data_IF_646244725038
#
_entry.id   IF_646244725038
#
_cell.length_a   1.000
_cell.length_b   1.000
_cell.length_c   1.000
_cell.angle_alpha   90.00
_cell.angle_beta   90.00
_cell.angle_gamma   90.00
#
_symmetry.space_group_name_H-M   'P 1'
#
loop_
_entity.id
_entity.type
_entity.pdbx_description
1 polymer ?
#
# COMPACT_ATOMS: atom_id res chain seq x y z
N UNK A 1 5.32 10.14 -24.65
CA UNK A 1 4.39 9.27 -24.12
C UNK A 1 3.43 8.89 -24.61
N UNK A 2 2.89 7.76 -25.48
CA UNK A 2 1.96 7.23 -26.38
C UNK A 2 1.00 7.08 -26.06
N UNK A 3 0.17 7.89 -26.18
CA UNK A 3 -1.18 7.45 -25.96
C UNK A 3 -2.10 6.41 -26.49
N UNK A 4 -3.28 5.77 -26.17
CA UNK A 4 -3.79 4.50 -27.18
C UNK A 4 -4.69 4.80 -27.71
N UNK A 5 -4.68 4.34 -29.05
CA UNK A 5 -5.03 4.73 -30.28
C UNK A 5 -6.60 4.94 -30.05
N UNK A 6 -7.26 3.77 -28.87
CA UNK A 6 -8.62 3.58 -28.66
C UNK A 6 -8.69 4.99 -28.42
N UNK A 7 -9.59 5.16 -29.15
CA UNK A 7 -10.63 7.15 -28.73
C UNK A 7 -11.09 6.86 -26.83
N UNK A 8 -11.84 5.48 -26.26
CA UNK A 8 -11.83 5.77 -25.09
C UNK A 8 -11.17 6.10 -24.07
N UNK A 9 -10.10 4.66 -23.96
CA UNK A 9 -8.74 4.69 -23.37
C UNK A 9 -8.03 6.03 -23.52
N UNK A 10 -8.01 6.53 -24.86
CA UNK A 10 -6.91 7.87 -24.89
C UNK A 10 -8.34 9.38 -23.79
N UNK A 11 -9.66 9.05 -24.12
CA UNK A 11 -10.09 10.23 -23.07
C UNK A 11 -10.03 9.90 -21.39
N UNK A 12 -10.28 8.41 -21.14
CA UNK A 12 -9.86 7.86 -19.93
C UNK A 12 -8.48 8.30 -19.13
N UNK A 13 -7.37 7.70 -20.40
CA UNK A 13 -5.70 7.92 -19.66
C UNK A 13 -6.00 9.82 -19.63
N UNK A 14 -6.51 11.01 -20.28
CA UNK A 14 -6.38 12.70 -20.68
C UNK A 14 -6.97 12.58 -18.90
N UNK A 15 -8.39 11.98 -18.50
CA UNK A 15 -8.95 12.38 -17.42
C UNK A 15 -8.51 11.94 -15.97
N UNK A 16 -7.76 11.10 -16.01
CA UNK A 16 -6.63 10.29 -15.25
C UNK A 16 -5.38 10.92 -14.71
N UNK A 17 -4.92 11.81 -16.00
CA UNK A 17 -3.82 12.50 -15.90
C UNK A 17 -3.64 13.64 -15.24
N UNK A 18 -5.22 14.36 -15.05
CA UNK A 18 -5.61 15.99 -14.41
C UNK A 18 -5.21 15.47 -12.83
N UNK A 19 -5.03 13.94 -12.59
CA UNK A 19 -4.77 14.17 -11.02
C UNK A 19 -3.55 13.86 -11.06
N UNK A 20 -2.23 14.27 -11.95
CA UNK A 20 -0.72 13.95 -11.55
C UNK A 20 -0.52 15.47 -11.54
N UNK A 21 0.96 15.39 -11.46
CA UNK A 21 1.51 16.49 -11.35
C UNK A 21 3.51 15.92 -11.48
N UNK A 22 3.92 16.89 -12.15
CA UNK A 22 5.81 16.47 -12.56
C UNK A 22 6.32 17.47 -12.01
N UNK A 23 7.14 17.83 -11.28
CA UNK A 23 7.38 18.80 -10.18
C UNK A 23 9.32 18.10 -10.09
N UNK A 24 10.01 18.97 -10.54
CA UNK A 24 11.70 18.65 -9.72
C UNK A 24 12.26 17.12 -10.14
N UNK A 25 11.63 16.47 -11.12
CA UNK A 25 12.17 15.15 -11.52
C UNK A 25 11.12 13.62 -10.99
N UNK A 26 9.90 14.45 -10.10
CA UNK A 26 9.36 13.52 -9.53
C UNK A 26 7.89 13.46 -9.84
N UNK A 27 7.22 12.67 -10.08
CA UNK A 27 5.55 12.81 -10.24
C UNK A 27 4.98 11.97 -9.13
N UNK A 28 3.65 12.77 -8.97
CA UNK A 28 3.40 13.33 -8.20
C UNK A 28 1.61 13.49 -8.08
N UNK A 29 1.00 12.12 -7.44
CA UNK A 29 -0.43 11.78 -7.37
C UNK A 29 -1.46 12.79 -6.41
N UNK A 30 -2.29 13.58 -7.00
CA UNK A 30 -3.19 14.60 -5.75
C UNK A 30 -4.26 13.24 -5.75
N UNK A 31 -3.98 12.89 -4.26
CA UNK A 31 -5.26 12.42 -3.67
C UNK A 31 -6.66 13.01 -3.41
N UNK A 32 -7.37 12.45 -3.06
CA UNK A 32 -8.82 13.04 -2.92
C UNK A 32 -9.18 14.43 -1.97
N UNK A 33 -8.19 14.27 -0.96
CA UNK A 33 -8.08 15.25 0.31
C UNK A 33 -7.29 16.15 -0.43
N UNK A 34 -6.77 16.11 -1.58
CA UNK A 34 -5.85 17.28 -2.26
C UNK A 34 -4.53 17.42 -1.87
N UNK A 35 -3.88 16.13 -1.01
CA UNK A 35 -2.63 15.86 -0.65
C UNK A 35 -1.77 14.90 -1.98
N UNK A 36 -0.72 15.81 -2.24
CA UNK A 36 0.31 15.68 -2.97
C UNK A 36 0.80 14.22 -2.69
N UNK A 37 0.71 12.78 -3.16
CA UNK A 37 1.52 11.74 -3.06
C UNK A 37 2.61 11.44 -4.10
N UNK A 38 3.40 11.42 -3.51
CA UNK A 38 4.83 10.74 -4.55
C UNK A 38 4.73 9.59 -5.08
N UNK A 39 4.82 9.21 -6.38
CA UNK A 39 4.68 8.44 -7.41
C UNK A 39 5.81 7.35 -7.00
N UNK A 40 6.38 6.17 -6.56
CA UNK A 40 6.95 5.20 -6.32
C UNK A 40 7.44 4.44 -8.10
N UNK A 41 8.67 4.09 -8.03
CA UNK A 41 8.98 3.19 -9.53
C UNK A 41 8.88 1.76 -8.93
N UNK A 42 8.85 0.53 -9.62
CA UNK A 42 9.00 -0.17 -9.11
C UNK A 42 10.07 -0.74 -8.24
N UNK A 43 10.97 -0.68 -8.40
CA UNK A 43 12.08 -0.53 -7.28
C UNK A 43 11.87 -0.20 -6.17
N UNK A 44 11.46 1.51 -5.86
CA UNK A 44 10.90 1.70 -4.52
C UNK A 44 9.61 1.16 -4.09
N UNK A 45 8.89 0.55 -4.72
CA UNK A 45 7.54 0.02 -3.97
C UNK A 45 7.93 -1.24 -4.09
N UNK A 46 8.86 -1.55 -4.25
CA UNK A 46 9.53 -3.36 -3.52
C UNK A 46 10.27 -2.77 -2.12
N UNK A 47 11.43 -2.22 -1.71
CA UNK A 47 11.63 -1.47 -1.30
C UNK A 47 11.09 -0.99 0.55
N UNK A 48 9.79 0.23 -0.23
CA UNK A 48 8.77 0.23 0.70
C UNK A 48 7.61 -0.68 1.34
N UNK A 49 7.50 -1.54 0.42
CA UNK A 49 6.61 -2.79 1.43
C UNK A 49 7.36 -3.66 1.81
N UNK A 50 8.89 -4.42 1.89
CA UNK A 50 9.26 -4.52 2.73
C UNK A 50 10.07 -3.91 3.70
N UNK A 51 10.44 -2.30 3.80
CA UNK A 51 10.73 -1.89 5.22
C UNK A 51 8.98 -1.61 5.88
N UNK A 52 7.90 -1.62 5.33
CA UNK A 52 6.78 -1.27 5.87
C UNK A 52 6.53 -2.77 7.01
N UNK A 53 6.57 -3.52 6.24
CA UNK A 53 6.03 -4.91 6.61
C UNK A 53 6.95 -5.84 7.63
N UNK A 54 8.22 -5.94 7.15
CA UNK A 54 9.67 -6.87 7.35
C UNK A 54 10.38 -6.12 8.34
N UNK A 55 10.68 -4.63 7.67
CA UNK A 55 12.40 -4.12 7.80
C UNK A 55 12.11 -3.55 9.57
N UNK A 56 12.86 -2.67 10.28
CA UNK A 56 13.29 -2.36 11.47
C UNK A 56 12.08 -1.87 12.43
N UNK A 57 11.28 -1.54 11.67
CA UNK A 57 9.95 -1.19 12.30
C UNK A 57 8.81 -1.72 11.81
N UNK A 58 9.25 -2.95 11.13
CA UNK A 58 7.92 -3.83 11.03
C UNK A 58 7.77 -4.90 11.45
N UNK A 59 6.19 -5.11 11.47
CA UNK A 59 5.46 -5.80 12.00
C UNK A 59 4.62 -6.76 11.54
N UNK A 60 4.85 -7.33 10.68
CA UNK A 60 4.45 -8.64 9.62
C UNK A 60 3.08 -8.49 9.33
N UNK A 61 2.14 -6.70 9.08
CA UNK A 61 1.32 -6.89 9.21
C UNK A 61 0.61 -7.24 8.07
N UNK A 62 -0.46 -7.22 8.26
CA UNK A 62 -1.73 -7.89 7.12
C UNK A 62 -1.60 -6.93 6.19
N UNK A 63 -1.52 -7.20 4.47
CA UNK A 63 -1.18 -6.25 3.25
C UNK A 63 -2.20 -4.92 2.84
N UNK A 64 -3.37 -5.00 3.57
CA UNK A 64 -4.36 -4.13 3.94
C UNK A 64 -3.96 -2.68 4.76
N UNK A 65 -3.21 -3.11 5.98
CA UNK A 65 -2.66 -2.34 6.65
C UNK A 65 -1.39 -1.92 6.09
N UNK A 66 -0.22 -2.36 5.91
CA UNK A 66 0.73 -2.24 4.51
C UNK A 66 0.63 -1.15 3.78
N UNK A 67 -0.55 -1.31 3.27
CA UNK A 67 -0.91 -0.14 2.34
C UNK A 67 -1.62 0.79 2.79
N UNK A 68 -2.27 1.09 4.13
CA UNK A 68 -2.49 2.25 4.28
C UNK A 68 -1.43 2.85 4.88
N UNK A 69 -0.45 1.93 5.59
CA UNK A 69 0.96 2.76 6.34
C UNK A 69 1.49 3.31 5.18
N UNK A 70 2.08 2.40 4.04
CA UNK A 70 2.61 3.32 3.04
C UNK A 70 1.98 4.61 2.47
N UNK A 71 0.34 4.50 2.55
CA UNK A 71 -0.55 5.69 1.97
C UNK A 71 -0.12 6.79 2.85
N UNK A 72 -0.36 6.54 4.03
CA UNK A 72 0.35 7.68 4.88
C UNK A 72 1.40 8.31 5.06
N UNK A 73 2.32 7.44 4.53
CA UNK A 73 3.47 7.89 4.43
C UNK A 73 3.67 9.11 3.07
N UNK A 74 2.83 9.66 2.61
CA UNK A 74 2.68 9.88 0.95
C UNK A 74 2.83 9.57 0.09
N UNK A 75 3.08 7.96 -0.43
CA UNK A 75 3.46 7.05 -1.51
C UNK A 75 2.18 6.65 -2.30
N UNK A 76 2.26 6.48 -3.69
CA UNK A 76 1.35 6.08 -4.35
C UNK A 76 2.17 5.18 -5.33
N UNK A 77 1.40 4.48 -5.98
CA UNK A 77 1.39 3.48 -7.06
C UNK A 77 -0.09 2.50 -7.42
N UNK A 78 -0.39 2.31 -8.56
CA UNK A 78 -1.33 2.24 -9.27
C UNK A 78 -1.76 1.05 -8.44
N UNK A 79 -1.03 0.12 -8.30
CA UNK A 79 -1.85 -1.29 -7.79
C UNK A 79 -1.50 -1.87 -6.52
N UNK A 80 -1.14 -0.54 -5.89
CA UNK A 80 -0.52 -0.38 -4.62
C UNK A 80 -1.02 -1.70 -3.32
N UNK A 81 -2.89 -1.97 -3.58
CA UNK A 81 -3.80 -2.50 -2.24
C UNK A 81 -3.36 -3.53 -2.89
N UNK A 82 -3.30 -4.28 -4.34
CA UNK A 82 -2.65 -5.34 -4.53
C UNK A 82 -1.78 -6.34 -4.59
N UNK A 83 -0.70 -5.12 -4.74
CA UNK A 83 1.01 -5.81 -4.17
C UNK A 83 0.62 -5.71 -2.87
N UNK A 84 0.22 -5.07 -2.13
CA UNK A 84 0.49 -5.37 -0.64
C UNK A 84 0.18 -6.54 -0.12
N UNK A 85 -1.01 -6.63 -0.43
CA UNK A 85 -1.74 -7.78 0.04
C UNK A 85 -0.55 -9.45 -0.85
N UNK A 86 -0.60 -9.52 -2.43
CA UNK A 86 0.20 -10.59 -2.65
C UNK A 86 1.87 -10.55 -1.62
N UNK A 87 2.03 -9.51 -1.46
CA UNK A 87 3.38 -9.23 -0.64
C UNK A 87 3.55 -10.01 0.61
N UNK A 88 2.51 -9.81 1.59
CA UNK A 88 2.30 -9.67 2.80
C UNK A 88 1.84 -11.78 2.71
N UNK A 89 1.16 -11.71 1.84
CA UNK A 89 0.51 -13.25 1.69
C UNK A 89 1.77 -14.29 1.45
N UNK A 90 3.19 -13.73 0.45
CA UNK A 90 4.09 -14.41 0.29
C UNK A 90 5.19 -14.54 1.63
N UNK A 91 4.56 -14.26 2.68
CA UNK A 91 5.72 -13.68 3.78
C UNK A 91 5.84 -15.02 4.13
N UNK A 92 6.89 -15.97 4.34
CA UNK A 92 7.42 -17.33 4.74
C UNK A 92 7.35 -16.98 6.47
N UNK A 93 7.54 -16.05 7.59
CA UNK A 93 7.33 -15.61 8.43
C UNK A 93 6.04 -15.89 8.80
N UNK A 94 4.94 -14.75 8.13
CA UNK A 94 3.32 -14.45 8.26
C UNK A 94 2.98 -16.61 7.89
N UNK A 95 3.15 -16.95 7.01
CA UNK A 95 2.57 -18.42 6.85
C UNK A 95 3.15 -19.41 7.90
N UNK A 96 4.27 -19.20 7.90
CA UNK A 96 4.30 -20.35 9.37
C UNK A 96 3.74 -20.24 10.44
N UNK A 97 3.36 -18.26 11.00
CA UNK A 97 2.70 -17.98 12.25
C UNK A 97 1.19 -18.09 11.82
N UNK A 98 0.74 -18.03 10.61
CA UNK A 98 -0.78 -18.19 10.25
C UNK A 98 -1.52 -19.53 11.01
N UNK A 99 -1.35 -20.31 11.15
CA UNK A 99 -2.08 -21.50 11.74
C UNK A 99 -2.06 -21.40 13.26
N UNK A 100 -1.07 -21.03 13.80
CA UNK A 100 -1.51 -20.52 15.54
C UNK A 100 -2.88 -19.68 15.36
N UNK A 101 -3.46 -20.73 16.33
CA UNK A 101 -4.61 -19.88 16.93
C UNK A 101 -4.44 -19.17 18.05
N UNK A 102 -4.32 -17.34 17.56
CA UNK A 102 -4.65 -16.33 18.36
C UNK A 102 -5.19 -16.59 19.71
N UNK A 103 -5.88 -17.41 19.92
CA UNK A 103 -6.92 -17.93 21.12
C UNK A 103 -6.05 -17.41 22.16
N UNK A 104 -6.13 -16.74 23.20
CA UNK A 104 -5.90 -16.55 24.56
C UNK A 104 -5.91 -18.18 24.88
N UNK A 105 -4.70 -18.82 25.63
CA UNK A 105 -4.84 -19.89 26.84
C UNK A 105 -5.46 -19.86 27.63
N UNK A 106 -6.21 -19.10 28.30
CA UNK A 106 -7.15 -18.81 29.62
C UNK A 106 -8.71 -17.98 28.91
N UNK A 107 -9.74 -18.29 28.93
CA UNK A 107 -10.89 -17.05 28.71
C UNK A 107 -11.10 -15.85 29.36
N UNK A 108 -10.90 -14.56 28.08
CA UNK A 108 -10.74 -13.37 28.63
C UNK A 108 -11.79 -12.96 30.35
N UNK A 109 -11.46 -12.31 31.00
CA UNK A 109 -12.06 -12.35 32.09
C UNK A 109 -12.64 -10.77 31.74
N UNK A 110 -14.12 -10.72 31.69
CA UNK A 110 -14.58 -9.30 31.26
C UNK A 110 -14.17 -8.09 32.49
N UNK A 111 -13.73 -6.97 32.00
CA UNK A 111 -12.97 -5.38 33.06
C UNK A 111 -14.41 -4.98 33.62
N UNK A 112 -14.44 -5.25 34.56
CA UNK A 112 -15.74 -3.99 35.46
C UNK A 112 -15.42 -3.13 34.93
N UNK A 113 -16.22 -2.10 34.29
CA UNK A 113 -15.76 -0.97 33.92
C UNK A 113 -16.18 -0.17 35.19
N UNK A 114 -15.44 0.55 35.75
CA UNK A 114 -15.53 1.43 37.31
C UNK A 114 -15.90 2.93 36.63
#
# INVERSE_FOLDING_TARGET
>A
MNLPNDPRRRTDTRRRATHFIYYKGTLYRRSFEGIFMRCLSNDEKVQAMEETHSGVCGAHQSGPKVHFRIKRMGYYWPTMVKDCIDYAKRCQACQFHANLIHQPPEPLHPTVAS
#
